data_IF_339573490510
#
_entry.id   IF_339573490510
#
_cell.length_a   1.000
_cell.length_b   1.000
_cell.length_c   1.000
_cell.angle_alpha   90.00
_cell.angle_beta   90.00
_cell.angle_gamma   90.00
#
_symmetry.space_group_name_H-M   'P 1'
#
loop_
_entity.id
_entity.type
_entity.pdbx_description
1 polymer ?
#
# COMPACT_ATOMS: atom_id res chain seq x y z
N UNK A 1 38.56 -9.73 0.77
CA UNK A 1 38.12 -9.06 2.36
C UNK A 1 36.89 -10.50 2.44
N UNK A 2 36.94 -10.78 3.80
CA UNK A 2 36.55 -12.28 4.32
C UNK A 2 34.98 -11.34 4.77
N UNK A 3 34.16 -10.99 4.73
CA UNK A 3 32.90 -10.86 5.11
C UNK A 3 32.34 -11.30 6.07
N UNK A 4 32.60 -10.93 7.48
CA UNK A 4 32.75 -11.41 8.71
C UNK A 4 31.13 -12.12 8.84
N UNK A 5 30.68 -13.35 8.97
CA UNK A 5 29.36 -14.00 9.04
C UNK A 5 28.54 -13.17 10.14
N UNK A 6 28.96 -12.41 10.77
CA UNK A 6 28.60 -11.79 12.05
C UNK A 6 27.76 -10.19 11.26
N UNK A 7 28.59 -9.67 10.44
CA UNK A 7 28.15 -8.53 9.79
C UNK A 7 27.00 -9.09 8.36
N UNK A 8 27.38 -10.27 7.57
CA UNK A 8 26.07 -10.88 6.99
C UNK A 8 24.85 -11.00 7.85
N UNK A 9 25.03 -11.78 8.78
CA UNK A 9 24.01 -11.84 9.47
C UNK A 9 23.01 -10.29 10.15
N UNK A 10 24.00 -9.54 10.82
CA UNK A 10 23.41 -8.08 10.89
C UNK A 10 22.57 -7.29 9.23
N UNK A 11 23.43 -7.42 9.14
CA UNK A 11 22.30 -7.20 7.36
C UNK A 11 21.62 -7.97 7.30
N UNK A 12 21.39 -9.18 7.42
CA UNK A 12 19.77 -10.12 6.63
C UNK A 12 18.73 -9.03 8.07
N UNK A 13 18.96 -9.08 9.25
CA UNK A 13 18.39 -8.76 10.27
C UNK A 13 17.77 -7.48 9.99
N UNK A 14 18.70 -6.31 9.62
CA UNK A 14 18.19 -5.07 9.33
C UNK A 14 17.23 -4.95 8.62
N UNK A 15 17.78 -5.62 7.66
CA UNK A 15 16.84 -5.67 5.98
C UNK A 15 15.43 -6.73 6.25
N UNK A 16 15.29 -7.63 6.91
CA UNK A 16 14.15 -8.10 6.94
C UNK A 16 13.27 -6.99 7.99
N UNK A 17 13.64 -6.92 9.07
CA UNK A 17 13.07 -5.38 9.36
C UNK A 17 12.59 -4.35 9.21
N UNK A 18 13.27 -4.35 8.10
CA UNK A 18 12.89 -2.49 6.71
C UNK A 18 11.70 -3.07 6.38
N UNK A 19 11.84 -4.35 6.12
CA UNK A 19 11.19 -4.92 4.94
C UNK A 19 9.55 -5.01 5.81
N UNK A 20 9.83 -5.45 7.26
CA UNK A 20 8.60 -5.95 8.10
C UNK A 20 8.06 -4.62 8.05
N UNK A 21 8.53 -3.52 8.33
CA UNK A 21 7.69 -2.29 8.54
C UNK A 21 7.67 -1.35 7.71
N UNK A 22 7.93 -1.68 6.43
CA UNK A 22 7.64 -1.19 5.14
C UNK A 22 6.49 -2.02 4.78
N UNK A 23 6.21 -3.11 4.96
CA UNK A 23 4.66 -3.66 4.60
C UNK A 23 3.85 -3.09 5.25
N UNK A 24 3.95 -3.19 7.04
CA UNK A 24 3.12 -3.17 7.74
C UNK A 24 2.64 -1.54 7.40
N UNK A 25 3.80 -0.59 6.97
CA UNK A 25 3.52 0.83 6.90
C UNK A 25 2.84 1.47 5.87
N UNK A 26 3.15 -0.01 4.47
CA UNK A 26 2.22 0.85 3.15
C UNK A 26 0.98 0.13 3.16
N UNK A 27 0.12 -1.07 4.29
CA UNK A 27 -0.62 -1.76 4.32
C UNK A 27 -1.63 -0.73 5.30
N UNK A 28 -0.94 0.08 6.07
CA UNK A 28 -1.47 1.69 6.56
C UNK A 28 -2.40 2.95 5.79
N UNK A 29 -0.67 2.98 5.02
CA UNK A 29 -1.00 3.97 3.70
C UNK A 29 -1.62 3.61 2.80
N UNK A 30 -2.15 2.57 2.37
CA UNK A 30 -3.41 2.35 1.38
C UNK A 30 -4.42 2.52 2.07
N UNK A 31 -5.08 2.57 3.16
CA UNK A 31 -6.13 2.62 3.59
C UNK A 31 -6.53 4.17 3.99
N UNK A 32 -5.62 5.10 4.02
CA UNK A 32 -5.83 6.67 4.31
C UNK A 32 -6.04 7.13 3.06
N UNK A 33 -6.96 7.88 3.31
CA UNK A 33 -7.12 8.58 1.58
C UNK A 33 -7.91 8.67 0.45
N UNK A 34 -9.28 7.93 0.86
CA UNK A 34 -10.03 7.45 -0.19
C UNK A 34 -10.85 8.92 -0.81
N UNK A 35 -11.09 8.82 -2.55
CA UNK A 35 -11.52 9.67 -3.18
C UNK A 35 -12.74 9.32 -3.79
N UNK A 36 -13.96 10.21 -4.39
CA UNK A 36 -14.82 9.43 -5.06
C UNK A 36 -15.06 10.65 -6.37
N UNK A 37 -15.58 9.85 -7.32
CA UNK A 37 -16.44 10.86 -8.37
C UNK A 37 -17.71 11.32 -8.04
N UNK A 38 -17.66 12.47 -7.84
CA UNK A 38 -18.46 13.14 -7.51
C UNK A 38 -19.58 14.13 -8.51
N UNK A 39 -20.85 14.47 -7.70
CA UNK A 39 -21.05 15.33 -8.33
C UNK A 39 -22.23 16.16 -7.72
N UNK A 40 -23.31 17.30 -8.45
CA UNK A 40 -24.21 18.34 -7.78
C UNK A 40 -25.06 18.19 -8.35
N UNK A 41 -26.19 17.73 -7.47
CA UNK A 41 -27.75 17.78 -8.30
C UNK A 41 -27.90 19.20 -8.28
N UNK A 42 -29.33 19.30 -8.55
CA UNK A 42 -29.73 20.90 -8.78
C UNK A 42 -30.33 21.07 -7.55
N UNK A 43 -30.91 20.44 -6.52
CA UNK A 43 -31.16 20.52 -5.05
C UNK A 43 -29.70 20.86 -4.19
N UNK A 44 -28.36 21.21 -4.95
CA UNK A 44 -27.12 21.12 -3.99
C UNK A 44 -26.54 19.93 -3.52
N UNK A 45 -27.38 18.78 -3.51
CA UNK A 45 -26.53 17.17 -2.78
C UNK A 45 -25.93 16.75 -3.41
N UNK A 46 -24.41 16.93 -3.13
CA UNK A 46 -23.40 16.04 -3.39
C UNK A 46 -23.89 14.61 -3.44
N UNK A 47 -23.68 13.81 -4.49
CA UNK A 47 -23.31 12.66 -4.65
C UNK A 47 -22.55 12.21 -5.08
N UNK A 48 -21.61 11.06 -4.48
CA UNK A 48 -20.54 10.41 -5.02
C UNK A 48 -21.21 8.67 -5.16
N UNK A 49 -21.00 8.67 -6.55
CA UNK A 49 -21.08 7.12 -7.37
C UNK A 49 -19.95 5.99 -7.63
N UNK A 50 -18.46 6.64 -7.08
CA UNK A 50 -17.31 5.78 -7.81
C UNK A 50 -16.40 6.15 -6.52
N UNK A 51 -15.71 5.09 -5.99
CA UNK A 51 -14.96 5.08 -4.43
C UNK A 51 -13.29 4.92 -5.70
N UNK A 52 -12.54 5.28 -5.12
CA UNK A 52 -10.86 5.49 -5.90
C UNK A 52 -10.42 5.04 -4.42
N UNK A 53 -9.49 4.60 -4.30
CA UNK A 53 -8.33 4.17 -3.19
C UNK A 53 -6.74 5.20 -3.89
N UNK A 54 -6.32 5.78 -2.92
CA UNK A 54 -4.90 5.75 -2.92
C UNK A 54 -4.40 5.44 -4.02
N UNK A 55 -3.20 5.80 -4.27
CA UNK A 55 -1.79 5.08 -5.11
C UNK A 55 -1.75 3.67 -4.81
N UNK A 56 -1.31 3.68 -3.22
CA UNK A 56 -1.06 2.65 -2.47
C UNK A 56 -1.64 1.44 -2.48
N UNK A 57 -3.07 2.00 -2.41
CA UNK A 57 -4.35 1.06 -2.58
C UNK A 57 -4.66 0.45 -3.67
N UNK A 58 -4.37 1.16 -4.69
CA UNK A 58 -4.75 0.32 -5.92
C UNK A 58 -3.83 -0.34 -6.64
N UNK A 59 -2.47 -0.20 -5.93
CA UNK A 59 -1.21 -1.51 -6.50
C UNK A 59 -1.52 -1.96 -5.60
N UNK A 60 -1.88 -2.34 -4.27
CA UNK A 60 -2.11 -3.13 -3.38
C UNK A 60 -3.20 -4.29 -3.92
N UNK A 61 -3.98 -3.66 -4.95
CA UNK A 61 -5.38 -4.23 -4.91
C UNK A 61 -4.45 -5.25 -6.51
N UNK A 62 -4.17 -4.70 -7.23
CA UNK A 62 -3.09 -5.33 -8.15
C UNK A 62 -2.70 -6.42 -7.82
N UNK A 63 -1.39 -6.32 -6.86
CA UNK A 63 -0.42 -6.75 -6.95
C UNK A 63 -1.28 -8.33 -6.25
N UNK A 64 -2.88 -8.12 -5.52
CA UNK A 64 -3.26 -9.41 -4.81
C UNK A 64 -4.17 -9.81 -6.37
N UNK A 65 -4.95 -9.26 -6.83
CA UNK A 65 -5.58 -10.07 -8.20
C UNK A 65 -4.05 -10.80 -8.68
N UNK A 66 -2.91 -10.45 -9.33
CA UNK A 66 -2.00 -10.77 -9.32
C UNK A 66 -1.43 -12.17 -8.41
N UNK A 67 -2.03 -11.94 -7.64
CA UNK A 67 -1.41 -13.50 -6.74
C UNK A 67 -2.54 -14.37 -6.55
N UNK A 68 -4.21 -14.06 -6.85
CA UNK A 68 -5.11 -15.08 -6.70
C UNK A 68 -4.91 -15.54 -8.41
N UNK A 69 -4.45 -15.02 -9.36
CA UNK A 69 -4.41 -15.51 -10.67
C UNK A 69 -5.97 -14.45 -11.44
N UNK A 70 -6.10 -13.56 -11.20
CA UNK A 70 -7.01 -12.79 -11.66
C UNK A 70 -6.70 -11.92 -12.62
#
# INVERSE_FOLDING_TARGET
MKTSTKIIIAVVIIVAAVLIWGLVGSSEAAKIGTTCDFGIGEDGSVLCWKWHRNAWGQTGDAINSWLEGK
#
